data_IF_057789282784
#
_entry.id   IF_057789282784
#
_cell.length_a   1.000
_cell.length_b   1.000
_cell.length_c   1.000
_cell.angle_alpha   90.00
_cell.angle_beta   90.00
_cell.angle_gamma   90.00
#
_symmetry.space_group_name_H-M   'P 1'
#
loop_
_entity.id
_entity.type
_entity.pdbx_description
1 polymer ?
#
# COMPACT_ATOMS: atom_id res chain seq x y z
N UNK A 1 -28.16 -50.46 -29.06
CA UNK A 1 -26.59 -50.55 -28.30
C UNK A 1 -26.70 -48.99 -28.45
N UNK A 2 -27.27 -47.79 -27.47
CA UNK A 2 -27.04 -46.58 -27.28
C UNK A 2 -25.57 -46.05 -26.88
N UNK A 3 -24.85 -45.26 -27.24
CA UNK A 3 -23.37 -44.82 -26.81
C UNK A 3 -23.83 -44.07 -26.07
N UNK A 4 -23.24 -44.14 -25.04
CA UNK A 4 -23.12 -43.21 -24.06
C UNK A 4 -22.12 -42.10 -24.33
N UNK A 5 -22.47 -40.46 -23.76
CA UNK A 5 -21.86 -39.31 -23.74
C UNK A 5 -20.28 -39.54 -23.07
N UNK A 6 -19.44 -38.59 -23.30
CA UNK A 6 -18.99 -37.70 -22.65
C UNK A 6 -17.85 -36.60 -23.64
N UNK A 7 -18.69 -35.54 -22.66
CA UNK A 7 -17.87 -34.02 -22.99
C UNK A 7 -17.53 -34.40 -21.76
N UNK A 8 -16.55 -34.03 -22.55
CA UNK A 8 -15.17 -33.47 -21.53
C UNK A 8 -15.25 -32.01 -21.12
N UNK A 9 -15.33 -31.95 -19.86
CA UNK A 9 -14.75 -30.36 -19.70
C UNK A 9 -13.30 -30.11 -19.34
N UNK A 10 -13.20 -28.31 -19.58
CA UNK A 10 -11.61 -28.38 -18.99
C UNK A 10 -10.81 -27.82 -20.21
N UNK A 11 -10.73 -26.60 -20.15
CA UNK A 11 -9.38 -25.89 -19.50
C UNK A 11 -9.14 -24.42 -20.30
N UNK A 12 -10.10 -23.47 -19.37
CA UNK A 12 -10.16 -22.10 -19.03
C UNK A 12 -8.65 -21.99 -19.50
N UNK A 13 -7.80 -21.55 -20.85
CA UNK A 13 -6.57 -21.02 -20.53
C UNK A 13 -5.91 -20.39 -20.11
N UNK A 14 -5.54 -20.42 -19.09
CA UNK A 14 -4.62 -19.70 -17.72
C UNK A 14 -3.18 -19.54 -18.73
N UNK A 15 -3.50 -18.07 -19.70
CA UNK A 15 -2.11 -17.58 -20.16
C UNK A 15 -1.35 -17.27 -19.35
N UNK A 16 0.06 -18.19 -19.21
CA UNK A 16 1.00 -18.65 -18.77
C UNK A 16 1.86 -17.30 -18.41
N UNK A 17 1.55 -16.60 -17.52
CA UNK A 17 2.24 -15.26 -16.92
C UNK A 17 3.81 -15.70 -17.16
N UNK A 18 4.44 -14.58 -17.98
CA UNK A 18 6.10 -15.04 -18.83
C UNK A 18 6.82 -15.27 -17.08
N UNK A 19 7.39 -16.34 -17.28
CA UNK A 19 8.08 -16.98 -16.03
C UNK A 19 9.34 -16.16 -16.51
N UNK A 20 9.92 -15.25 -15.34
CA UNK A 20 11.71 -14.91 -15.69
C UNK A 20 12.53 -15.70 -16.44
N UNK A 21 13.41 -15.43 -17.07
CA UNK A 21 14.00 -16.27 -18.04
C UNK A 21 14.70 -17.33 -16.72
N UNK A 22 14.52 -18.39 -16.93
CA UNK A 22 15.63 -20.01 -16.47
C UNK A 22 16.97 -19.16 -16.34
N UNK A 23 17.90 -19.16 -15.70
CA UNK A 23 19.31 -19.70 -15.23
C UNK A 23 20.00 -20.46 -15.50
N UNK A 24 20.91 -20.56 -15.75
CA UNK A 24 21.40 -22.14 -16.27
C UNK A 24 22.34 -22.62 -15.17
N UNK A 25 22.14 -22.06 -13.65
CA UNK A 25 22.27 -22.35 -13.23
C UNK A 25 21.36 -22.21 -11.63
N UNK A 26 21.09 -22.82 -11.03
CA UNK A 26 19.71 -22.79 -10.12
C UNK A 26 19.92 -21.38 -9.14
N UNK A 27 19.36 -20.17 -8.58
CA UNK A 27 20.22 -19.24 -8.05
C UNK A 27 19.95 -19.77 -6.48
N UNK A 28 20.73 -19.92 -5.66
CA UNK A 28 20.92 -20.41 -4.43
C UNK A 28 20.32 -19.45 -3.05
N UNK A 29 20.19 -18.15 -3.59
CA UNK A 29 20.18 -17.22 -2.94
C UNK A 29 18.37 -16.64 -2.95
N UNK A 30 17.36 -16.26 -1.68
CA UNK A 30 16.28 -16.26 -1.92
C UNK A 30 15.94 -15.38 -0.52
N UNK A 31 14.98 -14.40 -1.14
CA UNK A 31 14.87 -13.39 0.10
C UNK A 31 12.84 -13.55 0.20
N UNK A 32 12.19 -14.16 1.26
CA UNK A 32 10.85 -14.24 0.97
C UNK A 32 10.16 -12.57 1.60
N UNK A 33 9.38 -11.77 0.36
CA UNK A 33 8.13 -10.44 0.79
C UNK A 33 7.54 -10.86 1.74
N UNK A 34 7.35 -9.95 2.84
CA UNK A 34 5.48 -10.04 2.70
C UNK A 34 4.74 -8.60 2.77
N UNK A 35 3.80 -8.97 2.36
CA UNK A 35 3.27 -7.68 1.78
C UNK A 35 1.64 -8.00 2.59
N UNK A 36 0.62 -6.76 2.99
CA UNK A 36 -0.40 -6.26 3.66
C UNK A 36 -1.25 -6.63 2.19
N UNK A 37 -2.13 -6.82 2.75
CA UNK A 37 -3.54 -7.10 1.65
C UNK A 37 -3.34 -5.97 0.11
N UNK A 38 -3.46 -4.89 0.53
CA UNK A 38 -3.18 -3.58 -0.72
C UNK A 38 -1.93 -3.42 -1.40
N UNK A 39 -1.23 -3.50 -0.50
CA UNK A 39 0.59 -4.10 -1.11
C UNK A 39 0.44 -5.04 -1.78
N UNK A 40 0.16 -6.33 -1.83
CA UNK A 40 -0.09 -7.46 -2.22
C UNK A 40 -0.91 -6.83 -3.94
N UNK A 41 -2.28 -6.06 -4.10
CA UNK A 41 -3.17 -5.92 -5.05
C UNK A 41 -2.40 -5.20 -5.79
N UNK A 42 -1.77 -4.17 -5.12
CA UNK A 42 -0.62 -3.45 -5.91
C UNK A 42 0.57 -3.66 -6.96
N UNK A 43 1.43 -5.04 -6.14
CA UNK A 43 2.23 -5.69 -6.68
C UNK A 43 1.40 -6.29 -7.79
N UNK A 44 0.32 -7.09 -7.97
CA UNK A 44 -0.31 -8.25 -8.39
C UNK A 44 -0.57 -7.42 -10.04
N UNK A 45 -1.25 -6.03 -10.03
CA UNK A 45 -1.62 -5.35 -10.62
C UNK A 45 -0.33 -4.52 -12.13
N UNK A 46 0.80 -4.54 -11.35
CA UNK A 46 2.12 -3.95 -12.03
C UNK A 46 2.71 -4.78 -13.03
N UNK A 47 2.58 -6.15 -11.71
CA UNK A 47 2.79 -7.66 -12.27
C UNK A 47 2.70 -8.07 -13.52
N UNK A 48 0.62 -7.93 -13.82
CA UNK A 48 -0.09 -7.90 -14.63
C UNK A 48 0.50 -7.21 -15.83
N UNK A 49 0.57 -5.94 -15.58
CA UNK A 49 0.95 -4.82 -16.82
C UNK A 49 2.26 -4.84 -17.42
N UNK A 50 2.94 -5.92 -16.52
CA UNK A 50 4.90 -6.32 -16.77
C UNK A 50 4.38 -7.44 -17.70
N UNK A 51 3.08 -7.93 -17.65
CA UNK A 51 3.13 -9.63 -18.25
C UNK A 51 4.26 -10.48 -17.56
N UNK A 52 4.59 -10.68 -16.23
CA UNK A 52 5.96 -11.27 -15.64
C UNK A 52 4.55 -11.70 -14.07
N UNK A 53 4.95 -12.66 -13.90
CA UNK A 53 4.22 -13.29 -12.65
C UNK A 53 4.84 -12.74 -11.19
N UNK A 54 4.24 -12.56 -10.11
CA UNK A 54 4.20 -11.15 -9.38
C UNK A 54 5.33 -11.61 -8.54
N UNK A 55 6.01 -12.61 -7.93
CA UNK A 55 7.60 -13.02 -7.95
C UNK A 55 8.15 -12.52 -8.52
N UNK A 56 7.94 -12.77 -10.02
CA UNK A 56 9.18 -12.67 -11.22
C UNK A 56 9.38 -11.07 -11.08
N UNK A 57 7.96 -10.13 -11.12
CA UNK A 57 8.02 -8.76 -10.93
C UNK A 57 8.83 -8.10 -9.96
N UNK A 58 8.68 -8.55 -9.02
CA UNK A 58 9.12 -7.91 -7.56
C UNK A 58 11.11 -8.52 -7.77
N UNK A 59 11.01 -9.71 -7.93
CA UNK A 59 12.84 -9.89 -8.36
C UNK A 59 13.25 -8.55 -9.22
N UNK A 60 12.37 -8.41 -10.66
CA UNK A 60 12.97 -7.64 -11.75
C UNK A 60 13.26 -6.22 -10.94
N UNK A 61 11.95 -5.51 -10.60
CA UNK A 61 12.12 -4.53 -10.18
C UNK A 61 13.05 -3.87 -9.11
N UNK A 62 13.25 -4.65 -7.74
CA UNK A 62 14.32 -5.08 -7.29
C UNK A 62 15.77 -4.83 -7.89
N UNK A 63 15.92 -5.70 -8.78
CA UNK A 63 17.10 -5.61 -9.70
C UNK A 63 17.24 -4.62 -10.13
N UNK A 64 16.06 -3.78 -10.80
CA UNK A 64 16.26 -2.60 -11.89
C UNK A 64 16.73 -1.10 -10.83
N UNK A 65 16.60 -1.17 -9.78
CA UNK A 65 16.35 -0.52 -8.52
C UNK A 65 17.64 -0.20 -8.12
N UNK A 66 18.33 -1.61 -8.01
CA UNK A 66 19.97 -1.89 -7.63
C UNK A 66 20.71 -1.48 -8.62
N UNK A 67 20.61 -1.69 -9.67
CA UNK A 67 21.03 -1.55 -11.16
C UNK A 67 21.27 0.14 -11.44
N UNK A 68 20.29 1.11 -11.27
CA UNK A 68 20.31 2.53 -10.64
C UNK A 68 21.55 3.19 -10.94
N UNK A 69 21.11 4.57 -10.90
CA UNK A 69 22.49 5.20 -10.77
C UNK A 69 22.64 5.96 -9.65
N UNK A 70 21.33 6.17 -9.31
CA UNK A 70 21.28 6.22 -7.72
C UNK A 70 20.10 5.57 -7.06
N UNK A 71 20.67 4.41 -6.39
CA UNK A 71 19.60 3.09 -6.02
C UNK A 71 19.06 4.07 -4.50
N UNK A 72 20.28 4.56 -3.54
CA UNK A 72 19.93 5.82 -2.49
C UNK A 72 18.88 6.19 -2.36
N UNK A 73 18.66 6.89 -3.80
CA UNK A 73 17.53 7.87 -3.72
C UNK A 73 16.51 7.35 -3.57
N UNK A 74 15.90 6.29 -4.28
CA UNK A 74 14.96 5.35 -4.66
C UNK A 74 13.93 4.84 -3.25
N UNK A 75 15.06 5.06 -2.74
CA UNK A 75 14.94 3.92 -1.03
C UNK A 75 14.48 5.44 -0.63
N UNK A 76 15.48 6.21 0.14
CA UNK A 76 15.06 7.43 0.38
C UNK A 76 14.14 7.79 0.24
N UNK A 77 13.58 8.18 -0.91
CA UNK A 77 12.50 9.09 -0.72
C UNK A 77 11.16 8.05 -0.56
N UNK A 78 11.41 6.94 -0.86
CA UNK A 78 10.12 6.15 0.44
C UNK A 78 10.39 5.90 1.65
N UNK A 79 11.25 6.00 2.20
CA UNK A 79 11.45 5.95 3.71
C UNK A 79 11.43 7.40 4.25
N UNK A 80 10.99 8.46 2.92
CA UNK A 80 11.26 9.90 3.74
C UNK A 80 9.43 9.94 3.90
N UNK A 81 9.03 9.51 2.68
CA UNK A 81 7.37 8.95 2.38
C UNK A 81 6.50 8.69 4.17
N UNK A 82 7.71 6.90 4.56
CA UNK A 82 7.19 6.46 5.68
C UNK A 82 7.03 7.44 7.32
N UNK A 83 8.15 8.26 6.71
CA UNK A 83 8.05 9.10 7.90
C UNK A 83 7.33 10.42 8.17
N UNK A 84 6.96 10.96 7.30
CA UNK A 84 6.16 11.99 7.05
C UNK A 84 4.59 11.08 7.09
N UNK A 85 4.52 10.07 7.01
CA UNK A 85 2.77 9.67 7.07
C UNK A 85 2.89 9.39 8.66
N UNK A 86 4.44 8.74 9.24
CA UNK A 86 4.60 8.52 10.71
C UNK A 86 3.99 9.52 11.49
N UNK A 87 4.42 10.94 11.34
CA UNK A 87 4.40 12.08 11.28
C UNK A 87 2.98 12.92 11.65
N UNK A 88 2.34 11.97 10.52
CA UNK A 88 1.09 13.22 9.95
C UNK A 88 0.14 12.28 11.12
N UNK A 89 0.24 10.61 11.50
CA UNK A 89 -0.75 9.98 12.41
C UNK A 89 -0.58 10.61 14.02
N UNK A 90 0.93 10.87 14.18
CA UNK A 90 1.23 11.69 15.69
C UNK A 90 0.35 12.88 15.84
N UNK A 91 0.20 13.65 14.60
CA UNK A 91 -0.14 15.37 14.95
C UNK A 91 -1.69 14.40 14.87
N UNK A 92 -2.43 13.36 14.45
CA UNK A 92 -4.12 12.81 14.56
C UNK A 92 -4.32 12.35 15.82
N UNK A 93 -3.12 11.93 16.43
CA UNK A 93 -2.79 11.63 17.61
C UNK A 93 -3.01 12.84 18.66
N UNK A 94 -2.42 13.68 18.73
CA UNK A 94 -2.67 14.71 19.18
C UNK A 94 -3.80 15.53 19.22
N UNK A 95 -4.41 15.58 18.03
CA UNK A 95 -6.00 15.98 17.83
C UNK A 95 -6.78 15.52 18.60
N UNK A 96 -7.10 13.72 18.19
CA UNK A 96 -7.74 13.01 19.61
C UNK A 96 -7.75 13.29 20.54
N UNK A 97 -6.75 13.71 21.28
CA UNK A 97 -6.63 13.87 22.89
C UNK A 97 -7.05 15.04 23.14
N UNK A 98 -6.81 16.33 22.14
CA UNK A 98 -7.79 17.49 22.75
C UNK A 98 -9.03 17.21 22.17
N UNK A 99 -9.81 16.64 21.84
CA UNK A 99 -10.94 16.06 21.40
C UNK A 99 -11.77 15.54 22.47
N UNK A 100 -10.85 14.53 23.28
CA UNK A 100 -10.88 13.63 24.28
C UNK A 100 -11.13 14.83 25.47
N UNK A 101 -10.25 15.41 25.53
CA UNK A 101 -10.33 16.78 27.21
C UNK A 101 -11.80 17.49 26.77
N UNK A 102 -12.24 18.17 25.38
CA UNK A 102 -13.18 19.22 25.44
C UNK A 102 -14.11 18.23 25.55
N UNK A 103 -14.32 16.92 25.58
CA UNK A 103 -15.54 15.93 25.41
C UNK A 103 -15.68 15.73 26.98
N UNK A 104 -14.65 15.41 27.68
CA UNK A 104 -14.87 15.41 29.11
C UNK A 104 -14.89 16.90 29.88
N UNK A 105 -14.60 18.10 29.50
CA UNK A 105 -14.79 19.78 29.66
C UNK A 105 -16.60 19.68 29.77
N UNK A 106 -16.90 19.58 28.58
CA UNK A 106 -18.38 19.55 28.21
C UNK A 106 -19.27 18.51 29.02
N UNK A 107 -18.87 17.38 28.92
CA UNK A 107 -19.53 16.22 29.91
C UNK A 107 -19.75 16.77 31.31
N UNK A 108 -18.39 17.39 31.99
CA UNK A 108 -18.53 18.20 32.75
C UNK A 108 -19.36 19.75 33.78
N UNK A 109 -20.09 19.86 32.55
CA UNK A 109 -21.34 21.19 32.44
C UNK A 109 -20.45 22.47 31.47
N UNK A 110 -19.46 21.97 31.22
CA UNK A 110 -18.81 23.39 30.37
C UNK A 110 -19.91 23.50 29.05
N UNK A 111 -19.88 24.56 28.91
CA UNK A 111 -20.64 25.20 27.87
C UNK A 111 -19.35 26.33 26.60
N UNK A 112 -19.21 25.26 25.39
CA UNK A 112 -17.90 25.44 24.93
C UNK A 112 -18.30 26.89 24.08
N UNK A 113 -17.63 27.74 23.63
CA UNK A 113 -17.71 29.04 23.34
C UNK A 113 -17.26 29.25 21.13
N UNK A 114 -17.06 30.12 20.89
CA UNK A 114 -16.78 29.96 19.39
C UNK A 114 -15.45 29.90 19.07
N UNK A 115 -14.05 29.40 20.12
CA UNK A 115 -12.82 28.43 19.62
C UNK A 115 -13.19 26.96 19.13
N UNK A 116 -14.47 26.47 19.43
CA UNK A 116 -14.72 24.83 19.43
C UNK A 116 -15.08 24.76 18.08
N UNK A 117 -15.27 26.10 17.21
CA UNK A 117 -15.77 26.03 16.10
C UNK A 117 -14.70 25.80 15.20
N UNK A 118 -13.65 26.66 15.45
CA UNK A 118 -12.30 26.60 14.70
C UNK A 118 -11.43 25.71 15.37
N UNK A 119 -11.50 24.82 16.68
CA UNK A 119 -10.97 23.77 17.01
C UNK A 119 -10.99 23.09 15.70
N UNK A 120 -12.30 22.42 15.40
CA UNK A 120 -13.23 21.38 14.60
C UNK A 120 -12.66 21.55 13.09
N UNK A 121 -12.84 22.54 12.72
CA UNK A 121 -12.23 23.28 11.23
C UNK A 121 -10.37 23.11 11.46
N UNK A 122 -9.94 23.00 12.45
CA UNK A 122 -8.68 22.58 12.26
C UNK A 122 -8.63 20.90 12.29
N UNK A 123 -9.37 20.45 12.66
CA UNK A 123 -9.45 18.94 12.96
C UNK A 123 -9.56 18.13 11.42
N UNK A 124 -10.48 18.88 11.13
CA UNK A 124 -11.20 18.51 9.76
C UNK A 124 -9.89 18.96 8.39
N UNK A 125 -9.22 19.67 8.63
CA UNK A 125 -8.54 20.02 7.48
C UNK A 125 -7.00 19.04 8.22
N UNK A 126 -6.76 18.49 9.11
CA UNK A 126 -5.78 17.41 9.67
C UNK A 126 -6.47 16.36 8.68
N UNK A 127 -7.12 15.92 9.02
CA UNK A 127 -8.24 14.41 8.43
C UNK A 127 -7.77 14.83 6.99
N UNK A 128 -8.32 15.97 6.25
CA UNK A 128 -7.83 16.21 4.77
C UNK A 128 -6.46 15.80 4.53
N UNK A 129 -5.26 16.20 5.35
CA UNK A 129 -4.04 16.15 4.81
C UNK A 129 -3.54 14.75 4.95
N UNK A 130 -4.21 13.48 6.03
CA UNK A 130 -3.78 12.97 6.00
C UNK A 130 -4.38 11.68 4.98
N UNK A 131 -5.56 11.87 4.06
CA UNK A 131 -6.17 11.07 3.25
C UNK A 131 -4.90 11.70 2.63
N UNK A 132 -5.18 12.59 1.92
CA UNK A 132 -4.38 13.59 0.42
C UNK A 132 -2.89 12.45 0.76
N UNK A 133 -2.08 12.58 2.00
CA UNK A 133 -0.73 11.68 2.11
C UNK A 133 -1.14 10.13 1.52
N UNK A 134 -2.50 9.92 2.33
CA UNK A 134 -2.25 8.22 1.90
C UNK A 134 -3.05 7.89 0.76
N UNK A 135 -3.63 9.02 -0.10
CA UNK A 135 -4.26 8.77 -1.71
C UNK A 135 -2.73 9.29 -2.49
N UNK A 136 -1.60 10.14 -1.88
CA UNK A 136 -0.52 9.91 -2.64
C UNK A 136 0.15 9.18 -2.98
N UNK A 137 0.43 8.05 -1.56
CA UNK A 137 0.95 6.92 -1.22
C UNK A 137 0.43 5.71 -1.98
N UNK A 138 -0.89 5.68 -2.37
CA UNK A 138 -1.76 4.62 -3.25
C UNK A 138 -1.31 4.84 -4.57
N UNK A 139 -0.96 6.57 -5.31
CA UNK A 139 -1.15 6.20 -6.45
C UNK A 139 0.03 6.46 -7.33
N UNK A 140 0.92 5.75 -6.36
CA UNK A 140 2.59 5.86 -7.05
C UNK A 140 2.83 4.82 -7.86
#
# INVERSE_FOLDING_TARGET
MPTEQESAPAAARATSRRRRPRHATRRRTCVSLRFSEPEWAAVQQAADHADLAPGGFSAAATLAAVTSTDPSAAVADYRRGIQELMESNRQLGAVGNNLNQLAHYVNAGGQPGTELRHLLARIEASIDAVDDAVDWLIRR
#
